data_IF_859803131405
#
_entry.id   IF_859803131405
#
_cell.length_a   1.000
_cell.length_b   1.000
_cell.length_c   1.000
_cell.angle_alpha   90.00
_cell.angle_beta   90.00
_cell.angle_gamma   90.00
#
_symmetry.space_group_name_H-M   'P 1'
#
loop_
_entity.id
_entity.type
_entity.pdbx_description
1 polymer ?
#
# COMPACT_ATOMS: atom_id res chain seq x y z
N UNK A 1 10.61 31.55 -15.66
CA UNK A 1 9.96 30.09 -15.97
C UNK A 1 10.54 29.36 -15.28
N UNK A 2 11.33 29.13 -14.19
CA UNK A 2 11.38 28.15 -13.38
C UNK A 2 10.31 27.20 -12.45
N UNK A 3 9.58 27.95 -12.35
CA UNK A 3 8.20 26.97 -11.36
C UNK A 3 7.78 26.15 -12.08
N UNK A 4 7.39 26.31 -13.51
CA UNK A 4 7.12 25.38 -13.98
C UNK A 4 7.24 24.05 -14.23
N UNK A 5 8.64 23.79 -13.71
CA UNK A 5 9.55 23.38 -14.20
C UNK A 5 9.04 21.85 -13.02
N UNK A 6 8.95 22.56 -11.88
CA UNK A 6 9.05 22.04 -10.45
C UNK A 6 7.84 21.29 -10.42
N UNK A 7 6.86 21.68 -11.20
CA UNK A 7 5.08 21.37 -11.38
C UNK A 7 5.35 20.12 -11.96
N UNK A 8 6.23 19.93 -12.89
CA UNK A 8 6.56 18.60 -13.47
C UNK A 8 7.12 17.88 -13.66
N UNK A 9 8.26 17.98 -12.01
CA UNK A 9 8.40 17.15 -11.81
C UNK A 9 7.82 16.41 -10.50
N UNK A 10 7.25 16.99 -9.83
CA UNK A 10 6.03 16.65 -8.68
C UNK A 10 4.97 15.45 -9.67
N UNK A 11 4.57 15.44 -10.70
CA UNK A 11 3.77 14.40 -11.10
C UNK A 11 4.61 13.38 -12.02
N UNK A 12 5.59 13.69 -11.94
CA UNK A 12 6.36 12.44 -12.57
C UNK A 12 6.83 11.38 -11.76
N UNK A 13 7.21 11.59 -10.27
CA UNK A 13 6.84 10.88 -9.10
C UNK A 13 5.56 9.98 -8.71
N UNK A 14 5.00 10.63 -9.11
CA UNK A 14 3.55 10.02 -8.86
C UNK A 14 3.24 8.77 -9.97
N UNK A 15 3.57 8.92 -10.55
CA UNK A 15 4.02 7.52 -11.99
C UNK A 15 5.02 6.82 -12.05
N UNK A 16 6.04 7.00 -10.27
CA UNK A 16 7.17 6.00 -10.28
C UNK A 16 5.87 4.76 -9.88
N UNK A 17 6.40 4.11 -9.75
CA UNK A 17 5.91 2.28 -9.92
C UNK A 17 5.65 2.30 -7.72
N UNK A 18 5.24 2.29 -7.32
CA UNK A 18 5.41 2.11 -6.14
C UNK A 18 5.31 0.72 -5.83
N UNK A 19 6.84 0.42 -5.16
CA UNK A 19 7.10 -1.47 -4.86
C UNK A 19 6.85 -1.35 -3.60
N UNK A 20 6.10 -2.33 -3.30
CA UNK A 20 5.90 -2.80 -1.78
C UNK A 20 6.55 -3.64 -1.50
N UNK A 21 7.30 -4.60 -1.87
CA UNK A 21 8.66 -5.03 -1.37
C UNK A 21 9.53 -4.53 -0.82
N UNK A 22 9.49 -3.31 -0.78
CA UNK A 22 11.06 -2.56 -0.16
C UNK A 22 10.03 -1.74 0.95
N UNK A 23 8.65 -1.56 1.21
CA UNK A 23 8.20 -1.71 2.69
C UNK A 23 8.25 -2.53 4.24
N UNK A 24 8.52 -1.55 5.26
CA UNK A 24 7.86 -2.89 5.93
C UNK A 24 6.99 -3.59 6.17
N UNK A 25 5.99 -4.37 6.64
CA UNK A 25 5.11 -4.71 6.89
C UNK A 25 4.09 -3.86 7.79
N UNK A 26 3.90 -3.33 8.83
CA UNK A 26 4.03 -1.98 9.68
C UNK A 26 3.53 -0.74 8.58
N UNK A 27 4.64 -0.50 7.95
CA UNK A 27 3.80 0.26 6.51
C UNK A 27 3.02 0.20 5.50
N UNK A 28 2.94 -1.39 5.08
CA UNK A 28 1.62 -2.29 4.69
C UNK A 28 0.77 -2.17 5.20
N UNK A 29 0.61 -2.17 6.74
CA UNK A 29 -0.58 -2.34 7.67
C UNK A 29 -0.98 -1.00 7.53
N UNK A 30 -0.20 0.04 7.67
CA UNK A 30 -1.13 1.26 7.70
C UNK A 30 -1.29 1.86 6.44
N UNK A 31 -1.58 1.19 4.99
CA UNK A 31 -1.94 2.22 3.92
C UNK A 31 -3.51 0.90 3.52
N UNK A 32 -3.88 0.05 4.80
CA UNK A 32 -5.17 -0.41 4.43
C UNK A 32 -5.74 0.08 4.12
N UNK A 33 -6.75 0.45 3.10
CA UNK A 33 -7.67 1.18 2.85
C UNK A 33 -7.55 2.74 2.61
N UNK A 34 -6.19 2.80 1.76
CA UNK A 34 -5.60 3.88 1.66
C UNK A 34 -4.84 3.83 0.06
N UNK A 35 -5.17 2.74 -0.37
CA UNK A 35 -4.16 2.25 -1.61
C UNK A 35 -4.83 2.45 -2.66
N UNK A 36 -4.53 3.11 -4.21
CA UNK A 36 -5.20 3.30 -5.05
C UNK A 36 -5.69 2.40 -5.93
N UNK A 37 -6.69 2.14 -6.27
CA UNK A 37 -7.50 0.70 -7.13
C UNK A 37 -6.58 0.34 -8.03
N UNK A 38 -5.67 1.55 -8.79
CA UNK A 38 -4.70 0.81 -9.85
C UNK A 38 -3.17 -0.13 -9.03
N UNK A 39 -3.31 0.11 -7.68
CA UNK A 39 -1.83 -0.72 -6.90
C UNK A 39 -2.63 -1.45 -5.80
N UNK A 40 -4.01 -1.62 -6.07
CA UNK A 40 -4.44 -2.24 -4.62
C UNK A 40 -4.05 -4.41 -4.96
N UNK A 41 -4.47 -4.63 -6.10
CA UNK A 41 -3.97 -6.17 -6.64
C UNK A 41 -2.67 -6.52 -6.08
N UNK A 42 -1.16 -5.70 -6.30
CA UNK A 42 0.03 -5.48 -5.70
C UNK A 42 0.18 -5.25 -4.23
N UNK A 43 -0.45 -4.30 -3.96
CA UNK A 43 -0.61 -4.36 -2.18
C UNK A 43 -1.03 -5.78 -1.89
N UNK A 44 -2.05 -6.25 -1.94
CA UNK A 44 -2.78 -7.16 -1.27
C UNK A 44 -1.79 -8.56 -1.70
N UNK A 45 -0.92 -8.63 -2.42
CA UNK A 45 -0.58 -9.72 -3.27
C UNK A 45 0.69 -9.96 -2.23
N UNK A 46 0.92 -8.29 -1.71
CA UNK A 46 2.29 -8.49 -1.08
C UNK A 46 2.56 -8.69 0.62
N UNK A 47 0.93 -8.54 0.78
CA UNK A 47 0.34 -8.39 2.05
C UNK A 47 0.10 -10.13 2.55
N UNK A 48 -0.18 -10.67 1.90
CA UNK A 48 -0.77 -12.10 2.06
C UNK A 48 0.74 -12.87 1.66
N UNK A 49 1.90 -12.24 1.02
CA UNK A 49 3.07 -13.18 0.80
C UNK A 49 3.91 -12.76 2.25
N UNK A 50 3.51 -12.05 2.65
CA UNK A 50 4.42 -11.89 4.42
C UNK A 50 3.45 -12.41 5.83
N UNK A 51 1.92 -12.91 5.05
CA UNK A 51 0.91 -12.93 6.20
C UNK A 51 1.47 -14.20 7.12
N UNK A 52 2.28 -15.18 6.95
CA UNK A 52 3.32 -15.89 8.11
C UNK A 52 4.02 -15.31 8.41
N UNK A 53 4.30 -14.50 8.66
CA UNK A 53 5.86 -13.89 9.03
C UNK A 53 5.29 -12.07 9.65
N UNK A 54 4.16 -12.27 9.87
CA UNK A 54 3.41 -10.93 10.48
C UNK A 54 3.17 -11.24 12.07
N UNK A 55 3.42 -10.28 12.70
CA UNK A 55 3.10 -10.21 14.44
C UNK A 55 1.72 -10.55 14.32
N UNK A 56 1.05 -11.11 15.73
CA UNK A 56 -0.34 -11.42 16.33
C UNK A 56 -0.96 -9.92 16.06
N UNK A 57 -0.70 -8.63 16.36
CA UNK A 57 -1.42 -7.73 16.54
C UNK A 57 -1.35 -7.24 14.59
N UNK A 58 -0.42 -6.97 13.73
CA UNK A 58 -0.38 -7.04 12.25
C UNK A 58 -1.31 -7.86 11.68
N UNK A 59 -1.55 -9.47 11.76
CA UNK A 59 -2.34 -10.19 12.09
C UNK A 59 -4.07 -10.00 11.81
N UNK A 60 -4.05 -9.80 13.07
CA UNK A 60 -5.36 -9.57 13.81
C UNK A 60 -6.07 -7.82 12.99
N UNK A 61 -5.19 -7.25 12.75
CA UNK A 61 -5.47 -5.77 11.69
C UNK A 61 -5.56 -6.09 10.31
N UNK A 62 -5.08 -7.22 9.51
CA UNK A 62 -5.33 -7.53 8.26
C UNK A 62 -6.40 -8.23 8.23
N UNK A 63 -6.26 -9.32 9.18
CA UNK A 63 -7.95 -9.92 9.44
C UNK A 63 -9.26 -9.26 9.16
N UNK A 64 -9.11 -8.35 10.26
CA UNK A 64 -10.45 -7.32 10.28
C UNK A 64 -10.61 -6.19 9.28
N UNK A 65 -9.62 -5.87 8.82
CA UNK A 65 -9.72 -5.37 7.25
C UNK A 65 -10.32 -6.12 6.41
N UNK A 66 -9.87 -7.94 5.77
CA UNK A 66 -10.76 -8.04 5.53
C UNK A 66 -11.76 -8.66 5.38
N UNK A 67 -12.23 -9.11 6.90
CA UNK A 67 -13.28 -8.92 7.00
C UNK A 67 -14.76 -7.91 6.36
N UNK A 68 -14.17 -6.45 7.14
CA UNK A 68 -14.84 -5.68 6.65
C UNK A 68 -14.89 -5.48 5.12
N UNK A 69 -14.05 -5.16 4.66
CA UNK A 69 -13.89 -5.79 2.95
C UNK A 69 -14.77 -6.22 2.20
N UNK A 70 -15.06 -7.72 3.09
CA UNK A 70 -15.94 -8.64 2.70
C UNK A 70 -17.40 -8.55 2.48
N UNK A 71 -17.71 -7.33 3.52
CA UNK A 71 -19.31 -6.91 3.99
C UNK A 71 -19.56 -5.69 2.95
N UNK A 72 -18.75 -5.00 2.17
CA UNK A 72 -18.62 -4.25 1.30
C UNK A 72 -19.36 -4.53 -0.33
#
# INVERSE_FOLDING_TARGET
MKKVLFFILCTLTLMAKTDFSEMSTEELIALLGYVEPQKEERFLKELTRREESMSEEQKALYEAWKRQKSEE
#
